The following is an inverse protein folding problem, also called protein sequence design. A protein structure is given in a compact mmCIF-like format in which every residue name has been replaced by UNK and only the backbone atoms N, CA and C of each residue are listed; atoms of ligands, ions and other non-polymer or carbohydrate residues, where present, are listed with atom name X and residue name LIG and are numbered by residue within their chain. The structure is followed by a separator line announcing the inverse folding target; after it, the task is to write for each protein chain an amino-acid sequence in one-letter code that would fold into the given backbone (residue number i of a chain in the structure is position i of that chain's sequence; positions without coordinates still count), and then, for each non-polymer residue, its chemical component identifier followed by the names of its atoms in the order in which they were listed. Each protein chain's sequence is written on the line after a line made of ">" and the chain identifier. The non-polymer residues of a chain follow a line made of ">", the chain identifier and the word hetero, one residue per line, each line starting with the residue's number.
data_IF_356738403497
#
_entry.id   IF_356738403497
#
_cell.length_a   1.000
_cell.length_b   1.000
_cell.length_c   1.000
_cell.angle_alpha   90.00
_cell.angle_beta   90.00
_cell.angle_gamma   90.00
#
_symmetry.space_group_name_H-M   'P 1'
#
loop_
_entity.id
_entity.type
_entity.pdbx_description
1 polymer ?
#
# COMPACT_ATOMS: atom_id res chain seq x y z
N UNK A 1 39.86 -7.98 -9.22
CA UNK A 1 39.35 -9.14 -9.67
C UNK A 1 39.30 -9.98 -8.71
N UNK A 2 38.13 -10.14 -8.49
CA UNK A 2 37.55 -11.42 -7.09
C UNK A 2 36.59 -12.19 -7.76
N UNK A 3 36.61 -13.33 -7.35
CA UNK A 3 36.14 -14.30 -7.64
C UNK A 3 34.53 -14.42 -7.50
N UNK A 4 33.50 -14.93 -8.66
CA UNK A 4 32.29 -15.45 -8.21
C UNK A 4 32.48 -17.18 -7.48
N UNK A 5 31.92 -17.15 -6.61
CA UNK A 5 31.90 -18.31 -5.79
C UNK A 5 30.49 -18.53 -4.74
N UNK A 6 29.32 -18.09 -5.34
CA UNK A 6 28.10 -19.23 -5.38
C UNK A 6 28.01 -19.75 -4.89
N UNK A 7 26.80 -19.49 -3.48
CA UNK A 7 25.87 -20.19 -3.10
C UNK A 7 26.05 -21.45 -1.92
N UNK A 8 27.12 -21.37 -1.88
CA UNK A 8 27.28 -22.94 -1.25
C UNK A 8 27.77 -22.73 0.66
N UNK A 9 27.25 -21.10 1.10
CA UNK A 9 27.68 -21.04 2.27
C UNK A 9 26.61 -21.10 3.14
N UNK A 10 25.22 -20.49 2.60
CA UNK A 10 24.16 -20.90 3.85
C UNK A 10 23.64 -21.86 4.18
N UNK A 11 23.36 -21.97 5.65
CA UNK A 11 23.47 -22.97 6.53
C UNK A 11 21.60 -23.50 6.28
N UNK A 12 21.53 -24.74 5.77
CA UNK A 12 20.33 -25.50 5.34
C UNK A 12 19.02 -24.71 6.65
N UNK A 13 19.43 -24.40 7.83
CA UNK A 13 18.18 -23.26 8.29
C UNK A 13 18.07 -21.99 7.20
N UNK A 14 19.08 -21.29 6.87
CA UNK A 14 18.72 -20.35 6.30
C UNK A 14 17.98 -20.46 5.25
N UNK A 15 17.80 -21.50 4.20
CA UNK A 15 17.67 -21.65 2.73
C UNK A 15 16.08 -21.80 3.22
N UNK A 16 16.25 -22.73 4.54
CA UNK A 16 14.66 -23.08 4.92
C UNK A 16 13.84 -21.85 5.61
N UNK A 17 14.70 -20.70 6.34
CA UNK A 17 14.11 -19.09 6.07
C UNK A 17 13.97 -18.51 5.01
N UNK A 18 14.15 -18.87 3.86
CA UNK A 18 13.98 -17.96 2.43
C UNK A 18 13.18 -18.37 2.11
N UNK A 19 12.51 -20.01 2.37
CA UNK A 19 11.52 -21.10 2.25
C UNK A 19 10.36 -20.54 3.06
N UNK A 20 10.41 -20.59 4.31
CA UNK A 20 9.58 -20.43 5.17
C UNK A 20 8.99 -18.76 5.03
N UNK A 21 10.06 -17.73 4.91
CA UNK A 21 9.53 -16.57 4.83
C UNK A 21 8.14 -16.20 3.49
N UNK A 22 7.92 -17.50 2.65
CA UNK A 22 7.14 -17.22 1.51
C UNK A 22 5.96 -17.91 2.44
N UNK A 23 5.25 -18.28 3.73
CA UNK A 23 4.00 -18.47 4.21
C UNK A 23 3.86 -16.88 4.48
N UNK A 24 4.17 -15.84 4.76
CA UNK A 24 3.55 -14.25 5.50
C UNK A 24 3.63 -13.69 3.98
N UNK A 25 4.30 -13.43 2.99
CA UNK A 25 4.39 -12.56 1.51
C UNK A 25 3.31 -13.16 0.83
N UNK A 26 2.24 -12.23 0.55
CA UNK A 26 1.48 -12.98 0.00
C UNK A 26 1.82 -12.82 -1.58
N UNK A 27 2.58 -13.49 -1.97
CA UNK A 27 3.04 -13.95 -3.67
C UNK A 27 2.66 -15.32 -4.22
N UNK A 28 1.62 -14.60 -4.45
CA UNK A 28 1.84 -15.33 -6.09
C UNK A 28 3.17 -15.63 -6.69
N UNK A 29 3.01 -17.11 -7.08
CA UNK A 29 4.67 -17.34 -7.04
C UNK A 29 5.51 -16.07 -8.26
N UNK A 30 6.42 -15.52 -7.70
CA UNK A 30 7.40 -14.93 -7.61
C UNK A 30 8.62 -15.58 -8.60
N UNK A 31 8.92 -16.14 -9.67
CA UNK A 31 10.59 -16.48 -10.39
C UNK A 31 11.37 -16.12 -9.05
N UNK A 32 12.58 -16.60 -8.82
CA UNK A 32 13.93 -16.49 -8.16
C UNK A 32 14.39 -15.13 -9.27
N UNK A 33 14.68 -14.74 -10.34
CA UNK A 33 15.45 -14.18 -11.37
C UNK A 33 14.38 -12.83 -10.84
N UNK A 34 13.13 -12.80 -10.60
CA UNK A 34 12.20 -11.62 -10.39
C UNK A 34 12.42 -10.72 -9.08
N UNK A 35 13.51 -11.44 -8.01
CA UNK A 35 13.18 -11.19 -6.63
C UNK A 35 14.35 -9.84 -6.91
N UNK A 36 14.10 -8.67 -6.50
CA UNK A 36 14.81 -7.44 -6.35
C UNK A 36 15.37 -7.72 -4.82
N UNK A 37 16.90 -6.89 -4.52
CA UNK A 37 17.12 -6.52 -3.45
C UNK A 37 17.01 -4.88 -2.92
N UNK A 38 16.01 -4.34 -2.19
CA UNK A 38 15.76 -3.34 -1.62
C UNK A 38 16.27 -2.69 -0.73
N UNK A 39 17.34 -1.64 -0.88
CA UNK A 39 18.00 -0.84 -0.24
C UNK A 39 17.63 -0.14 1.74
N UNK A 40 15.93 -0.54 1.27
CA UNK A 40 15.05 -0.77 2.84
C UNK A 40 13.93 -1.11 2.41
N UNK A 41 12.92 -1.36 3.17
CA UNK A 41 11.78 -2.13 3.92
C UNK A 41 10.85 -1.54 2.69
N UNK A 42 10.01 -1.76 1.94
CA UNK A 42 9.22 -1.10 1.32
C UNK A 42 8.18 -0.36 2.35
N UNK A 43 7.74 -1.27 3.02
CA UNK A 43 6.38 -0.78 4.30
C UNK A 43 7.12 0.41 4.82
N UNK A 44 8.92 0.06 5.53
CA UNK A 44 9.18 1.42 5.87
C UNK A 44 8.63 2.78 5.66
N UNK A 45 8.74 2.52 3.85
CA UNK A 45 8.71 3.77 2.93
C UNK A 45 7.50 4.27 2.61
N UNK A 46 6.29 3.19 2.60
CA UNK A 46 5.24 3.96 2.37
C UNK A 46 4.49 4.93 3.25
N UNK A 47 3.79 5.58 2.45
CA UNK A 47 2.97 6.76 3.32
C UNK A 47 1.85 5.97 4.03
N UNK A 48 1.80 4.45 4.75
CA UNK A 48 0.87 4.11 5.30
C UNK A 48 -0.56 3.77 4.02
N UNK A 49 -1.48 3.40 4.35
CA UNK A 49 -2.92 3.59 3.83
C UNK A 49 -3.84 4.39 3.91
N UNK A 50 -4.00 5.49 4.01
CA UNK A 50 -5.00 6.65 4.41
C UNK A 50 -6.59 6.05 4.39
N UNK A 51 -7.16 5.42 2.73
CA UNK A 51 -8.45 4.74 2.77
C UNK A 51 -8.53 3.50 4.10
N UNK A 52 -7.49 2.75 4.36
CA UNK A 52 -7.40 1.81 5.12
C UNK A 52 -6.66 1.81 6.44
N UNK A 53 -6.32 3.03 7.46
CA UNK A 53 -5.70 2.62 8.71
C UNK A 53 -5.03 1.74 9.32
N UNK A 54 -6.11 0.47 9.05
CA UNK A 54 -5.74 -0.73 10.39
C UNK A 54 -5.06 -1.80 9.24
N UNK A 55 -4.65 -1.52 7.85
CA UNK A 55 -4.04 -2.70 6.93
C UNK A 55 -2.84 -2.45 7.55
N UNK A 56 -2.42 -3.97 7.37
CA UNK A 56 -1.18 -4.35 7.69
C UNK A 56 -0.35 -4.71 6.32
N UNK A 57 0.71 -3.54 6.33
CA UNK A 57 1.42 -3.98 5.57
C UNK A 57 2.82 -4.95 5.26
N UNK A 58 2.61 -5.37 4.17
CA UNK A 58 3.51 -6.72 3.78
C UNK A 58 4.74 -6.26 2.62
N UNK A 59 5.88 -6.56 2.72
CA UNK A 59 6.73 -6.15 1.62
C UNK A 59 6.75 -7.26 0.31
N UNK A 60 6.46 -6.81 -0.60
CA UNK A 60 6.89 -7.77 -1.73
C UNK A 60 7.70 -6.80 -2.65
N UNK A 61 8.97 -8.05 -2.48
CA UNK A 61 10.07 -7.77 -3.24
C UNK A 61 10.11 -8.62 -5.06
N UNK A 62 8.68 -9.07 -5.59
CA UNK A 62 9.19 -9.45 -6.74
C UNK A 62 8.57 -8.18 -7.51
N UNK A 63 9.78 -8.58 -8.66
CA UNK A 63 9.87 -7.06 -9.78
C UNK A 63 10.25 -5.65 -9.40
N UNK A 64 9.97 -5.91 -7.87
CA UNK A 64 10.05 -4.29 -7.67
C UNK A 64 10.37 -4.44 -6.33
N UNK A 65 10.27 -2.93 -5.36
CA UNK A 65 10.32 -2.74 -3.87
C UNK A 65 8.75 -2.14 -3.93
N UNK A 66 7.47 -3.33 -3.28
CA UNK A 66 6.76 -2.83 -3.31
C UNK A 66 6.06 -3.23 -1.99
N UNK A 67 5.00 -2.24 -1.69
CA UNK A 67 4.84 -2.08 -0.01
C UNK A 67 3.07 -2.64 -0.68
N UNK A 68 2.67 -3.83 0.11
CA UNK A 68 1.30 -4.67 -0.39
C UNK A 68 0.44 -4.03 0.79
N UNK A 69 -0.79 -3.84 1.36
CA UNK A 69 -1.70 -3.82 2.24
C UNK A 69 -2.82 -4.65 1.97
N UNK A 70 -2.96 -5.17 3.37
CA UNK A 70 -3.71 -5.89 3.38
C UNK A 70 -4.96 -5.92 4.79
N UNK A 71 -6.59 -6.23 5.03
CA UNK A 71 -7.09 -5.89 5.83
C UNK A 71 -6.85 -6.74 6.76
N UNK A 72 -7.74 -7.08 7.96
CA UNK A 72 -7.50 -7.97 9.03
C UNK A 72 -8.00 -9.81 8.88
N UNK A 73 -9.13 -9.34 7.36
CA UNK A 73 -9.38 -10.94 7.41
C UNK A 73 -8.76 -11.45 6.08
N UNK A 74 -7.10 -11.00 5.65
CA UNK A 74 -6.15 -10.98 4.84
C UNK A 74 -6.41 -10.57 3.29
N UNK A 75 -7.64 -10.00 3.07
CA UNK A 75 -7.81 -9.64 1.73
C UNK A 75 -7.02 -8.34 1.29
N UNK A 76 -6.85 -8.47 0.52
CA UNK A 76 -5.62 -6.65 0.14
C UNK A 76 -6.97 -5.97 -0.42
N UNK A 77 -5.85 -4.86 0.07
CA UNK A 77 -6.45 -3.17 0.00
C UNK A 77 -6.02 -3.06 -1.52
N UNK A 78 -6.84 -3.12 -2.21
CA UNK A 78 -6.36 -1.83 -3.92
C UNK A 78 -6.40 -0.69 -3.90
N UNK A 79 -7.12 -0.38 -3.42
CA UNK A 79 -7.09 1.73 -2.81
C UNK A 79 -6.90 1.75 -2.06
N UNK A 80 -5.41 2.60 -1.55
CA UNK A 80 -5.43 3.78 -0.40
C UNK A 80 -6.07 5.11 0.08
N UNK A 81 -6.70 5.36 -1.16
CA UNK A 81 -6.80 6.55 -1.45
C UNK A 81 -5.51 7.85 -1.29
N UNK A 82 -4.38 7.06 -1.87
CA UNK A 82 -2.76 7.96 -2.71
C UNK A 82 -3.16 8.16 -3.57
N UNK A 83 -3.62 9.60 -4.10
CA UNK A 83 -3.48 10.16 -5.59
C UNK A 83 -2.35 9.84 -6.31
N UNK A 84 -2.63 8.90 -7.23
CA UNK A 84 -1.51 8.93 -8.45
C UNK A 84 -1.37 10.50 -9.13
N UNK A 85 -0.55 11.26 -8.60
CA UNK A 85 -0.25 12.62 -9.00
C UNK A 85 0.97 13.15 -9.60
N UNK A 86 1.20 13.48 -10.71
CA UNK A 86 2.30 14.25 -11.28
C UNK A 86 2.40 15.73 -10.30
N UNK A 87 3.61 16.02 -9.97
CA UNK A 87 3.86 16.79 -8.93
C UNK A 87 3.18 18.44 -9.41
N UNK A 88 3.20 18.68 -10.78
CA UNK A 88 2.55 19.66 -11.32
C UNK A 88 1.44 19.82 -11.49
N UNK A 89 0.74 18.81 -11.53
CA UNK A 89 -1.10 18.63 -11.27
C UNK A 89 -1.68 18.28 -9.64
N UNK A 90 -0.84 19.05 -8.83
CA UNK A 90 -0.98 19.00 -7.65
C UNK A 90 -1.76 20.95 -6.83
N UNK A 91 -2.88 20.70 -6.75
CA UNK A 91 -3.28 22.33 -6.28
C UNK A 91 -3.02 22.13 -4.98
N UNK A 92 -2.68 23.77 -4.84
CA UNK A 92 -3.39 24.17 -2.74
C UNK A 92 -5.09 24.59 -2.80
N UNK A 93 -5.40 23.91 -2.06
CA UNK A 93 -6.54 24.11 -1.36
C UNK A 93 -6.71 25.50 -0.44
N UNK A 94 -7.90 26.12 -0.31
CA UNK A 94 -8.06 26.62 0.65
C UNK A 94 -8.42 26.18 1.79
N UNK A 95 -9.20 25.29 1.79
CA UNK A 95 -9.88 24.53 2.99
C UNK A 95 -9.44 22.93 2.15
N UNK A 96 -9.39 22.62 3.48
CA UNK A 96 -9.79 20.66 3.32
C UNK A 96 -10.25 20.50 2.76
N UNK A 97 -10.43 19.46 1.61
CA UNK A 97 -11.74 18.84 1.04
C UNK A 97 -12.46 17.99 2.36
N UNK A 98 -12.30 17.39 2.99
CA UNK A 98 -12.83 16.39 3.85
C UNK A 98 -12.99 17.04 4.92
N UNK A 99 -12.59 18.29 5.07
CA UNK A 99 -13.41 19.15 6.46
C UNK A 99 -14.67 19.60 6.15
N UNK A 100 -14.98 20.38 4.40
CA UNK A 100 -16.12 20.00 4.34
C UNK A 100 -16.66 19.06 4.24
N UNK A 101 -16.33 18.06 3.27
CA UNK A 101 -17.28 17.11 3.35
C UNK A 101 -17.66 16.36 4.52
N UNK A 102 -17.29 15.96 5.18
CA UNK A 102 -17.55 15.76 6.75
C UNK A 102 -18.51 16.39 7.41
N UNK A 103 -18.80 17.78 7.08
CA UNK A 103 -20.19 18.42 7.52
C UNK A 103 -21.48 17.98 6.75
N UNK A 104 -21.27 17.27 5.67
CA UNK A 104 -22.47 17.06 5.03
C UNK A 104 -22.54 15.71 5.39
N UNK A 105 -21.20 14.76 5.70
CA UNK A 105 -21.31 13.37 5.86
C UNK A 105 -21.69 12.53 4.95
N UNK A 106 -21.64 11.20 5.54
CA UNK A 106 -22.10 10.05 4.65
C UNK A 106 -22.80 9.40 4.95
N UNK A 107 -23.95 9.57 5.10
CA UNK A 107 -25.29 8.88 5.55
C UNK A 107 -25.25 7.73 5.15
N UNK A 108 -25.27 6.92 4.21
CA UNK A 108 -25.15 5.33 3.88
C UNK A 108 -24.05 4.55 4.63
N UNK A 109 -22.94 5.45 4.54
CA UNK A 109 -21.80 4.89 5.17
C UNK A 109 -21.20 5.84 6.76
N UNK A 110 -21.89 5.54 7.66
CA UNK A 110 -21.62 6.09 8.86
C UNK A 110 -19.94 6.10 9.55
N UNK A 111 -19.18 4.94 9.08
CA UNK A 111 -17.92 4.20 9.34
C UNK A 111 -17.24 4.87 8.13
N UNK A 112 -17.37 5.49 7.40
CA UNK A 112 -16.62 5.87 6.07
C UNK A 112 -15.77 6.68 6.48
N UNK A 113 -15.07 6.87 5.77
CA UNK A 113 -13.33 7.65 5.95
C UNK A 113 -13.35 8.10 5.01
N UNK A 114 -13.18 9.77 5.04
CA UNK A 114 -12.61 10.56 4.02
C UNK A 114 -10.86 10.57 3.87
N UNK A 115 -10.95 10.63 2.33
CA UNK A 115 -9.62 11.04 2.11
C UNK A 115 -9.22 11.65 0.83
N UNK A 116 -8.73 13.01 1.55
CA UNK A 116 -8.54 14.30 0.60
C UNK A 116 -7.35 13.93 -0.81
N UNK A 117 -8.22 14.33 -1.75
CA UNK A 117 -6.64 14.21 -3.00
C UNK A 117 -6.60 15.64 -3.30
N UNK A 118 -5.29 16.03 -3.53
CA UNK A 118 -5.26 17.73 -4.19
C UNK A 118 -5.12 17.17 -5.83
N UNK A 119 -4.95 16.10 -6.23
CA UNK A 119 -4.55 16.36 -7.35
C UNK A 119 -6.07 16.41 -8.09
N UNK A 120 -5.37 17.65 -9.39
CA UNK A 120 -6.19 18.13 -10.54
C UNK A 120 -6.87 18.73 -9.65
N UNK A 121 -6.74 19.49 -8.34
CA UNK A 121 -8.24 19.86 -7.76
C UNK A 121 -8.26 19.34 -6.06
N UNK A 122 -9.53 20.15 -5.42
CA UNK A 122 -9.72 19.74 -4.02
C UNK A 122 -10.80 18.88 -3.93
N UNK A 123 -10.22 17.73 -4.32
CA UNK A 123 -11.43 16.51 -3.94
C UNK A 123 -11.58 15.55 -2.37
N UNK A 124 -12.75 14.73 -1.87
CA UNK A 124 -12.82 14.27 -1.31
C UNK A 124 -13.64 12.96 -1.55
N UNK A 125 -12.78 11.73 -1.13
CA UNK A 125 -13.09 10.63 -2.02
C UNK A 125 -13.32 9.40 -0.43
N UNK A 126 -14.65 9.13 -0.21
CA UNK A 126 -14.92 8.26 1.12
C UNK A 126 -14.58 7.09 0.64
N UNK A 127 -13.76 6.09 1.91
CA UNK A 127 -13.63 4.73 2.00
C UNK A 127 -14.33 4.20 3.08
N UNK A 128 -15.69 3.08 2.85
CA UNK A 128 -16.15 2.62 4.01
C UNK A 128 -15.40 0.80 3.74
N UNK A 129 -14.71 0.50 4.87
CA UNK A 129 -14.05 -1.24 4.54
C UNK A 129 -13.40 -1.37 3.80
N UNK A 130 -12.19 -0.23 3.25
CA UNK A 130 -11.53 -0.33 2.87
C UNK A 130 -11.42 -0.17 0.98
N UNK A 131 -13.18 0.36 0.49
CA UNK A 131 -13.35 0.33 -0.52
C UNK A 131 -14.09 1.33 -0.99
N UNK A 132 -13.75 2.61 -1.70
CA UNK A 132 -14.51 3.29 -2.33
C UNK A 132 -15.83 3.40 -2.62
N UNK A 133 -16.48 4.28 -1.72
CA UNK A 133 -18.04 4.42 -1.90
C UNK A 133 -18.23 5.96 -2.54
N UNK A 134 -19.47 5.54 -2.98
CA UNK A 134 -19.96 6.99 -3.39
C UNK A 134 -21.16 7.36 -2.47
N UNK A 135 -21.06 8.86 -1.88
CA UNK A 135 -22.10 9.14 -0.69
C UNK A 135 -22.94 10.08 -1.62
N UNK A 136 -24.12 9.31 -1.65
CA UNK A 136 -25.33 10.65 -2.56
C UNK A 136 -25.10 11.92 -1.92
N UNK A 137 -25.28 12.83 -2.93
CA UNK A 137 -25.73 14.44 -2.81
C UNK A 137 -26.81 14.40 -1.84
#
# INVERSE_FOLDING_TARGET
>A
MGKVETLLCLDENVKTQAMAHLKGIGQESCPPEDIVQCERNPCDLSQGCPACPGATCRPNYCRGCNAIFYQSDGSRVTDCGIPDCAPEDVVHCFVDPCEIAREKGCSGYPEAICVSSFCKGCNATWYDKCQKVECGA
#
